data_IF_221354469375
#
_entry.id   IF_221354469375
#
_cell.length_a   1.000
_cell.length_b   1.000
_cell.length_c   1.000
_cell.angle_alpha   90.00
_cell.angle_beta   90.00
_cell.angle_gamma   90.00
#
_symmetry.space_group_name_H-M   'P 1'
#
loop_
_entity.id
_entity.type
_entity.pdbx_description
1 polymer ?
#
# COMPACT_ATOMS: atom_id res chain seq x y z
N UNK A 1 -28.11 4.59 7.87
CA UNK A 1 -26.86 5.03 7.89
C UNK A 1 -26.53 6.13 8.21
N UNK A 2 -25.85 6.96 8.08
CA UNK A 2 -25.19 8.17 8.24
C UNK A 2 -24.40 9.56 7.26
N UNK A 3 -24.86 10.35 7.49
CA UNK A 3 -24.59 12.07 6.77
C UNK A 3 -23.08 11.54 6.95
N UNK A 4 -22.01 12.48 5.77
CA UNK A 4 -20.87 12.54 5.67
C UNK A 4 -20.69 13.50 5.07
N UNK A 5 -19.99 15.00 5.64
CA UNK A 5 -19.69 15.97 4.92
C UNK A 5 -18.26 16.01 4.35
N UNK A 6 -17.51 15.06 4.82
CA UNK A 6 -15.78 15.13 4.33
C UNK A 6 -15.83 14.48 3.22
N UNK A 7 -16.00 13.45 2.79
CA UNK A 7 -16.67 12.60 1.57
C UNK A 7 -17.01 12.75 0.43
N UNK A 8 -16.57 12.41 -0.63
CA UNK A 8 -17.47 12.67 -1.80
C UNK A 8 -18.45 12.37 -1.84
N UNK A 9 -18.98 11.55 -1.36
CA UNK A 9 -20.44 11.25 -1.11
C UNK A 9 -20.91 11.69 0.30
N UNK A 10 -22.27 11.74 -0.08
CA UNK A 10 -23.13 12.46 1.12
C UNK A 10 -23.40 11.41 2.33
N UNK A 11 -22.99 10.05 2.71
CA UNK A 11 -23.13 8.78 3.38
C UNK A 11 -23.12 8.17 3.03
N UNK A 12 -23.23 6.89 4.31
CA UNK A 12 -23.38 5.44 3.92
C UNK A 12 -24.34 5.13 4.17
N UNK A 13 -25.13 3.84 3.42
CA UNK A 13 -26.40 3.04 3.83
C UNK A 13 -25.49 2.04 4.56
N UNK A 14 -26.14 1.81 6.01
CA UNK A 14 -25.49 0.51 6.70
C UNK A 14 -26.21 -0.28 6.46
N UNK A 15 -27.78 0.01 6.72
CA UNK A 15 -28.86 -1.08 6.56
C UNK A 15 -29.62 -0.70 5.71
N UNK A 16 -30.61 -1.57 5.39
CA UNK A 16 -32.16 -0.99 4.96
C UNK A 16 -33.39 -1.12 5.62
N UNK A 17 -32.69 -1.64 6.98
CA UNK A 17 -33.83 -2.47 8.02
C UNK A 17 -33.44 -1.17 9.04
N UNK A 18 -34.28 -1.43 9.84
CA UNK A 18 -34.02 -0.55 11.15
C UNK A 18 -33.12 -1.59 11.98
N UNK A 19 -32.04 -0.88 12.93
CA UNK A 19 -30.80 -1.25 13.34
C UNK A 19 -30.33 0.05 14.35
N UNK A 20 -29.64 -0.55 15.37
CA UNK A 20 -29.05 0.15 16.27
C UNK A 20 -27.42 0.25 15.96
N UNK A 21 -27.15 0.52 16.15
CA UNK A 21 -25.07 1.20 15.99
C UNK A 21 -25.15 1.47 17.71
N UNK A 22 -24.92 0.17 18.18
CA UNK A 22 -24.56 -0.24 19.92
C UNK A 22 -23.04 -1.18 19.61
N UNK A 23 -22.95 -1.56 20.60
CA UNK A 23 -21.44 -2.40 20.79
C UNK A 23 -21.99 -3.97 20.32
N UNK A 24 -23.30 -4.28 20.71
CA UNK A 24 -23.08 -5.50 19.87
C UNK A 24 -23.05 -5.68 18.35
N UNK A 25 -23.67 -4.83 17.35
CA UNK A 25 -23.79 -4.66 16.60
C UNK A 25 -22.34 -4.76 15.57
N UNK A 26 -21.18 -3.99 16.21
CA UNK A 26 -19.48 -3.47 15.99
C UNK A 26 -19.07 -4.64 16.01
N UNK A 27 -19.19 -5.29 17.67
CA UNK A 27 -18.78 -7.09 17.99
C UNK A 27 -19.38 -7.83 16.44
N UNK A 28 -20.43 -7.97 15.92
CA UNK A 28 -20.68 -9.14 15.42
C UNK A 28 -20.16 -8.60 14.32
N UNK A 29 -20.03 -7.38 14.02
CA UNK A 29 -19.23 -7.26 12.31
C UNK A 29 -17.91 -7.50 12.47
N UNK A 30 -17.24 -7.11 14.03
CA UNK A 30 -15.79 -7.24 13.72
C UNK A 30 -15.72 -8.76 13.69
N UNK A 31 -16.67 -10.02 14.70
CA UNK A 31 -16.24 -11.00 14.70
C UNK A 31 -16.59 -11.88 13.02
N UNK A 32 -17.33 -11.45 12.16
CA UNK A 32 -17.29 -11.62 10.90
C UNK A 32 -16.18 -11.13 10.06
N UNK A 33 -15.93 -10.30 10.11
CA UNK A 33 -14.44 -9.21 9.27
C UNK A 33 -13.26 -10.60 10.01
N UNK A 34 -13.20 -10.91 11.08
CA UNK A 34 -11.90 -11.54 11.70
C UNK A 34 -12.02 -13.12 10.79
N UNK A 35 -13.54 -13.36 10.76
CA UNK A 35 -13.80 -14.76 10.11
C UNK A 35 -13.44 -15.31 9.20
N UNK A 36 -13.11 -13.81 8.06
CA UNK A 36 -12.90 -13.51 6.55
C UNK A 36 -11.28 -13.94 6.23
N UNK A 37 -10.62 -13.62 7.63
CA UNK A 37 -9.01 -13.24 7.88
C UNK A 37 -8.46 -14.45 7.97
N UNK A 38 -9.05 -15.37 8.56
CA UNK A 38 -8.43 -16.61 9.68
C UNK A 38 -7.20 -16.78 8.61
N UNK A 39 -7.35 -17.23 7.62
CA UNK A 39 -5.94 -17.68 6.96
C UNK A 39 -4.69 -16.97 7.24
N UNK A 40 -4.98 -15.62 7.60
CA UNK A 40 -4.28 -14.27 8.29
C UNK A 40 -3.61 -14.69 9.40
N UNK A 41 -4.44 -15.02 10.46
CA UNK A 41 -4.29 -15.36 11.81
C UNK A 41 -3.26 -16.57 12.07
N UNK A 42 -3.39 -17.54 11.13
CA UNK A 42 -3.34 -18.68 10.83
C UNK A 42 -1.56 -18.43 10.18
N UNK A 43 -1.05 -17.35 9.70
CA UNK A 43 0.00 -17.30 9.16
C UNK A 43 1.41 -16.96 10.02
N UNK A 44 2.13 -18.06 9.83
CA UNK A 44 3.88 -17.65 10.51
C UNK A 44 4.54 -16.67 9.71
N UNK A 45 3.92 -16.49 8.28
CA UNK A 45 4.69 -15.08 7.35
C UNK A 45 4.27 -14.08 7.88
N UNK A 46 3.20 -13.62 7.83
CA UNK A 46 2.21 -12.39 8.21
C UNK A 46 1.83 -12.06 9.57
N UNK A 47 2.12 -11.14 9.96
CA UNK A 47 2.12 -10.05 11.33
C UNK A 47 1.72 -8.68 10.79
N UNK A 48 1.00 -8.53 9.74
CA UNK A 48 0.60 -7.27 9.42
C UNK A 48 -0.52 -7.43 8.40
N UNK A 49 -1.84 -7.25 8.27
CA UNK A 49 -2.71 -7.49 7.52
C UNK A 49 -4.03 -6.24 7.92
N UNK A 50 -4.92 -6.22 6.68
CA UNK A 50 -5.88 -5.54 7.51
C UNK A 50 -7.17 -6.25 8.04
N UNK A 51 -7.42 -5.94 8.82
CA UNK A 51 -8.54 -6.68 9.86
C UNK A 51 -9.68 -6.73 9.37
N UNK A 52 -9.84 -4.71 9.24
CA UNK A 52 -11.30 -4.32 8.93
C UNK A 52 -11.10 -3.60 7.50
N UNK A 53 -12.20 -3.43 6.58
CA UNK A 53 -11.95 -2.59 5.27
C UNK A 53 -12.98 -2.02 4.84
N UNK A 54 -13.52 -1.13 5.88
CA UNK A 54 -14.98 -0.08 5.69
C UNK A 54 -16.50 -0.48 4.85
N UNK A 55 -16.86 -0.74 3.64
CA UNK A 55 -18.25 -1.17 2.87
C UNK A 55 -17.77 -2.81 2.83
N UNK A 56 -16.52 -2.94 2.24
CA UNK A 56 -16.17 -4.50 2.00
C UNK A 56 -16.50 -5.20 3.56
N UNK A 57 -16.41 -4.97 4.49
CA UNK A 57 -17.05 -5.27 5.96
C UNK A 57 -18.29 -4.73 6.30
N UNK A 58 -18.85 -4.41 5.85
CA UNK A 58 -20.24 -3.43 6.02
C UNK A 58 -20.51 -2.49 6.54
N UNK A 59 -19.44 -1.43 6.59
CA UNK A 59 -19.07 -0.08 7.78
C UNK A 59 -18.21 1.01 7.28
N UNK A 60 -18.67 1.73 6.16
CA UNK A 60 -18.30 2.84 5.67
C UNK A 60 -17.55 3.90 6.45
N UNK A 61 -15.68 4.37 6.34
CA UNK A 61 -15.26 5.56 6.71
C UNK A 61 -14.52 4.99 7.77
N UNK A 62 -14.19 3.26 8.51
CA UNK A 62 -13.44 3.09 8.88
C UNK A 62 -12.22 1.86 8.33
N UNK A 63 -11.18 1.93 8.46
CA UNK A 63 -10.83 1.14 7.87
C UNK A 63 -9.86 0.68 9.54
N UNK A 64 -9.04 -0.72 9.69
CA UNK A 64 -8.12 -1.47 10.84
C UNK A 64 -7.38 -2.22 10.36
N UNK A 65 -5.96 -1.93 10.51
CA UNK A 65 -4.80 -2.55 9.94
C UNK A 65 -4.48 -3.35 11.60
N UNK A 66 -4.17 -4.44 11.25
CA UNK A 66 -2.64 -4.93 12.88
C UNK A 66 -1.59 -5.02 11.92
N UNK A 67 -1.00 -4.96 13.13
CA UNK A 67 0.79 -4.54 13.28
C UNK A 67 1.29 -5.25 14.29
N UNK A 68 1.42 -6.93 14.20
CA UNK A 68 1.96 -7.67 15.30
C UNK A 68 0.60 -7.78 16.09
N UNK A 69 0.92 -6.86 17.39
CA UNK A 69 0.25 -6.93 18.58
C UNK A 69 -0.77 -5.92 18.62
N UNK A 70 -0.76 -4.80 18.02
CA UNK A 70 -0.82 -3.58 17.91
C UNK A 70 -1.81 -3.04 16.26
N UNK A 71 -3.01 -2.46 16.46
CA UNK A 71 -3.91 -2.27 15.86
C UNK A 71 -3.97 -0.46 15.95
N UNK A 72 -4.88 -0.32 14.08
CA UNK A 72 -4.38 1.43 13.66
C UNK A 72 -5.55 1.59 12.96
N UNK A 73 -6.68 2.40 13.93
CA UNK A 73 -7.95 2.51 13.24
C UNK A 73 -8.11 3.78 12.35
N UNK A 74 -7.88 3.78 11.22
CA UNK A 74 -8.16 5.10 10.23
C UNK A 74 -9.08 5.40 10.37
N UNK A 75 -9.41 6.57 10.89
CA UNK A 75 -10.73 7.36 10.58
C UNK A 75 -11.36 8.24 9.35
N UNK A 76 -11.90 7.96 8.34
CA UNK A 76 -12.46 8.76 7.76
C UNK A 76 -13.37 10.16 7.55
N UNK A 77 -14.07 10.19 8.45
CA UNK A 77 -14.97 10.98 9.07
C UNK A 77 -15.28 11.63 10.04
N UNK A 78 -16.31 12.49 10.81
CA UNK A 78 -16.26 12.99 12.14
C UNK A 78 -17.18 11.86 12.71
N UNK A 79 -18.19 11.62 11.69
CA UNK A 79 -19.65 10.35 12.67
C UNK A 79 -18.46 9.38 13.31
N UNK A 80 -17.95 8.51 12.56
CA UNK A 80 -17.10 7.79 12.90
C UNK A 80 -15.88 7.75 14.15
N UNK A 81 -15.38 9.13 14.12
CA UNK A 81 -14.47 9.80 15.13
C UNK A 81 -15.21 10.10 16.28
N UNK A 82 -16.65 10.46 16.27
CA UNK A 82 -17.66 10.77 17.66
C UNK A 82 -17.78 9.18 18.22
N UNK A 83 -18.12 8.08 17.23
CA UNK A 83 -18.10 6.56 18.14
C UNK A 83 -16.61 5.83 18.41
N UNK A 84 -15.86 6.43 18.08
CA UNK A 84 -14.76 5.81 18.21
C UNK A 84 -14.46 5.11 19.55
N UNK A 85 -15.20 5.37 20.63
CA UNK A 85 -15.25 5.07 22.06
C UNK A 85 -15.69 3.53 21.83
N UNK A 86 -17.20 3.60 21.09
CA UNK A 86 -17.23 2.46 20.86
C UNK A 86 -17.16 1.64 20.05
N UNK A 87 -16.70 1.97 19.18
CA UNK A 87 -16.09 0.73 18.15
C UNK A 87 -14.75 0.34 18.78
N UNK A 88 -13.62 1.06 20.03
CA UNK A 88 -13.04 0.47 20.69
C UNK A 88 -13.50 -0.52 21.30
N UNK A 89 -14.44 -0.37 22.43
CA UNK A 89 -15.01 -1.44 23.21
C UNK A 89 -15.42 -2.63 22.71
N UNK A 90 -15.73 -2.17 21.39
CA UNK A 90 -16.66 -3.43 20.51
C UNK A 90 -15.79 -4.54 19.78
N UNK A 91 -14.74 -3.41 19.58
CA UNK A 91 -13.28 -4.44 19.05
C UNK A 91 -12.04 -4.99 20.28
N UNK A 92 -12.09 -4.70 21.25
CA UNK A 92 -11.63 -4.98 22.29
C UNK A 92 -12.24 -6.76 22.65
N UNK A 93 -13.60 -6.97 22.62
CA UNK A 93 -14.35 -7.83 22.68
C UNK A 93 -14.23 -8.66 22.11
N UNK A 94 -14.28 -8.46 20.59
CA UNK A 94 -13.69 -9.56 19.51
C UNK A 94 -12.23 -9.95 19.23
N UNK A 95 -10.99 -8.79 19.42
CA UNK A 95 -9.76 -8.72 19.41
C UNK A 95 -8.81 -9.00 21.06
N UNK A 96 -9.25 -9.51 22.03
CA UNK A 96 -8.68 -9.49 23.27
C UNK A 96 -7.33 -9.68 23.48
N UNK A 97 -6.56 -10.03 22.64
CA UNK A 97 -4.93 -11.08 22.44
C UNK A 97 -4.34 -9.18 22.08
N UNK A 98 -5.16 -8.18 21.26
CA UNK A 98 -4.80 -6.84 20.58
C UNK A 98 -4.02 -6.20 21.93
N UNK A 99 -2.85 -6.14 22.05
CA UNK A 99 -2.45 -5.00 23.37
C UNK A 99 -2.35 -3.55 23.30
N UNK A 100 -3.06 -2.99 22.37
CA UNK A 100 -3.28 -1.39 22.21
C UNK A 100 -3.39 -1.03 20.65
N UNK A 101 -3.53 -0.04 20.65
CA UNK A 101 -4.11 0.35 19.24
C UNK A 101 -3.99 2.17 18.87
N UNK A 102 -3.94 2.55 17.65
CA UNK A 102 -3.64 4.27 17.26
C UNK A 102 -4.56 4.49 16.60
N UNK A 103 -4.78 5.65 16.45
CA UNK A 103 -5.81 6.12 15.21
C UNK A 103 -5.29 7.58 14.23
N UNK A 104 -5.55 7.02 13.02
CA UNK A 104 -5.06 7.96 12.07
C UNK A 104 -6.16 8.68 11.68
N UNK A 105 -6.59 10.14 11.71
CA UNK A 105 -7.37 11.14 11.22
C UNK A 105 -7.05 11.59 9.53
N UNK A 106 -8.12 10.76 9.14
CA UNK A 106 -8.01 10.86 7.48
C UNK A 106 -8.78 12.00 6.83
N UNK A 107 -9.16 12.81 7.36
CA UNK A 107 -10.30 13.83 7.29
C UNK A 107 -9.42 15.71 8.01
N UNK A 108 -10.16 16.45 7.98
CA UNK A 108 -9.66 17.88 7.94
C UNK A 108 -9.81 17.98 9.43
N UNK A 109 -10.32 17.26 10.63
CA UNK A 109 -10.94 17.83 12.20
C UNK A 109 -10.35 16.56 12.47
N UNK A 110 -9.66 15.98 13.97
CA UNK A 110 -9.82 17.79 14.51
C UNK A 110 -8.59 18.02 15.19
N UNK A 111 -7.58 18.18 14.02
CA UNK A 111 -6.44 18.95 14.23
C UNK A 111 -4.91 18.53 14.14
N UNK A 112 -5.36 16.92 14.59
CA UNK A 112 -4.24 15.68 14.33
C UNK A 112 -4.05 14.14 13.27
N UNK A 113 -2.86 14.36 13.18
CA UNK A 113 -3.02 13.27 12.40
C UNK A 113 -2.91 11.83 13.11
N UNK A 114 -2.45 11.76 14.47
CA UNK A 114 -1.96 10.33 14.63
C UNK A 114 -2.09 10.43 16.09
N UNK A 115 -2.63 9.73 17.08
CA UNK A 115 -2.68 9.46 18.35
C UNK A 115 -2.67 8.13 19.02
N UNK A 116 -2.34 7.61 20.35
CA UNK A 116 -2.80 6.67 20.97
C UNK A 116 -4.13 6.40 21.58
N UNK A 117 -5.18 5.35 21.04
CA UNK A 117 -6.12 5.09 21.34
C UNK A 117 -6.55 4.66 22.74
N UNK A 118 -5.90 3.22 22.59
CA UNK A 118 -6.58 2.48 23.97
C UNK A 118 -4.87 1.90 23.88
N UNK A 119 -4.86 0.53 24.92
CA UNK A 119 -3.86 -0.11 26.07
C UNK A 119 -2.85 0.20 25.85
N UNK A 120 -1.67 -0.43 25.92
CA UNK A 120 -0.25 -0.28 25.59
C UNK A 120 -0.07 0.55 24.68
N UNK A 121 1.18 1.22 24.51
CA UNK A 121 2.04 1.81 23.74
C UNK A 121 2.69 0.77 23.17
N UNK A 122 2.94 0.82 21.71
CA UNK A 122 3.63 0.36 20.86
C UNK A 122 5.17 0.83 20.93
N UNK A 123 6.31 0.38 20.58
CA UNK A 123 7.75 1.08 20.73
C UNK A 123 7.53 1.73 19.59
N UNK A 124 8.44 2.59 19.76
CA UNK A 124 8.25 3.87 18.68
C UNK A 124 8.70 3.72 17.28
N UNK A 125 9.69 1.89 16.63
CA UNK A 125 9.88 0.98 16.22
C UNK A 125 9.93 -0.12 16.14
N UNK A 126 9.25 -0.85 15.50
CA UNK A 126 9.02 -2.37 15.62
C UNK A 126 9.10 -3.39 14.30
N UNK A 127 9.67 -4.37 14.45
CA UNK A 127 9.33 -5.43 13.69
C UNK A 127 7.81 -6.06 12.89
N UNK A 128 7.92 -5.74 11.68
CA UNK A 128 6.31 -6.90 11.44
C UNK A 128 6.88 -8.01 10.31
N UNK A 129 6.36 -9.06 9.94
CA UNK A 129 6.34 -10.02 8.74
C UNK A 129 5.41 -10.20 8.26
N UNK A 130 6.03 -9.90 6.66
CA UNK A 130 4.74 -9.63 5.45
C UNK A 130 5.86 -11.05 4.40
N UNK A 131 4.83 -11.80 4.30
CA UNK A 131 5.69 -12.71 3.07
C UNK A 131 6.84 -13.50 3.67
N UNK A 132 7.22 -13.51 4.85
CA UNK A 132 8.58 -13.79 5.69
C UNK A 132 9.58 -13.19 5.73
N UNK A 133 8.52 -11.55 5.18
CA UNK A 133 10.10 -10.75 4.91
C UNK A 133 10.16 -9.45 6.28
N UNK A 134 10.96 -9.07 6.89
CA UNK A 134 10.92 -8.43 8.61
C UNK A 134 10.76 -6.61 7.69
N UNK A 135 10.06 -5.90 8.08
CA UNK A 135 9.35 -4.36 7.91
C UNK A 135 9.43 -3.85 9.25
N UNK A 136 10.25 -2.70 9.16
CA UNK A 136 10.01 -1.59 10.00
C UNK A 136 8.61 -0.89 9.92
N UNK A 137 8.07 -0.70 11.42
CA UNK A 137 7.29 -0.17 11.38
C UNK A 137 6.87 1.19 12.39
N UNK A 138 6.13 1.79 12.10
CA UNK A 138 5.98 2.96 13.30
C UNK A 138 4.80 3.17 13.41
N UNK A 139 4.10 3.20 14.45
CA UNK A 139 2.21 3.57 14.52
C UNK A 139 1.87 4.90 14.64
N UNK A 140 2.81 6.27 15.25
CA UNK A 140 2.30 7.25 16.37
C UNK A 140 3.47 8.43 15.23
N UNK A 141 3.59 8.09 13.96
CA UNK A 141 4.26 9.60 13.41
C UNK A 141 3.07 9.75 12.00
N UNK A 142 2.37 10.67 12.34
CA UNK A 142 1.71 11.39 11.14
C UNK A 142 0.55 10.27 10.36
N UNK A 143 0.42 10.26 9.07
CA UNK A 143 -0.52 9.14 9.00
C UNK A 143 -0.02 7.99 8.37
N UNK A 144 1.35 7.48 8.04
CA UNK A 144 2.20 7.14 7.46
C UNK A 144 2.30 6.08 8.89
N UNK A 145 2.60 4.55 8.67
CA UNK A 145 2.91 3.53 9.24
C UNK A 145 4.60 2.96 8.81
N UNK A 146 4.99 3.01 7.47
CA UNK A 146 6.32 2.42 7.08
C UNK A 146 6.12 1.42 6.15
N UNK A 147 5.42 0.90 5.86
CA UNK A 147 4.81 0.40 4.89
C UNK A 147 3.30 0.00 4.32
N UNK A 148 2.95 -0.39 3.08
CA UNK A 148 1.67 -0.10 2.45
C UNK A 148 0.88 -2.04 2.54
N UNK A 149 0.52 -2.16 2.93
CA UNK A 149 -0.37 -3.18 3.54
C UNK A 149 -0.81 -3.61 2.43
N UNK A 150 -2.05 -3.30 1.42
CA UNK A 150 -2.69 -3.38 0.07
C UNK A 150 -1.72 -3.81 -1.01
N UNK A 151 -0.37 -3.69 -0.88
CA UNK A 151 0.75 -4.27 -1.83
C UNK A 151 1.43 -5.45 -1.58
N UNK A 152 1.30 -6.07 -0.75
CA UNK A 152 1.45 -7.62 0.13
C UNK A 152 1.79 -8.64 -0.98
N UNK A 153 0.73 -9.16 -1.96
CA UNK A 153 0.47 -9.70 -2.91
C UNK A 153 1.53 -9.84 -4.06
N UNK A 154 1.54 -7.90 -4.29
CA UNK A 154 2.62 -7.90 -5.38
C UNK A 154 4.09 -8.27 -5.12
N UNK A 155 4.13 -7.76 -3.64
CA UNK A 155 5.26 -8.43 -2.97
C UNK A 155 6.00 -9.55 -2.84
N UNK A 156 4.79 -10.12 -3.05
CA UNK A 156 5.25 -11.52 -2.94
C UNK A 156 5.57 -12.05 -3.70
N UNK A 157 5.06 -12.35 -4.84
CA UNK A 157 5.63 -12.69 -6.24
C UNK A 157 7.07 -11.89 -6.66
N UNK A 158 7.50 -10.94 -6.05
CA UNK A 158 8.81 -10.84 -6.03
C UNK A 158 10.01 -11.82 -5.06
N UNK A 159 9.30 -12.21 -4.02
CA UNK A 159 9.80 -12.72 -2.80
C UNK A 159 9.90 -14.07 -3.50
N UNK A 160 8.94 -14.74 -4.10
CA UNK A 160 8.92 -15.86 -4.99
C UNK A 160 9.68 -15.73 -6.47
N UNK A 161 10.50 -14.66 -6.04
CA UNK A 161 11.72 -14.90 -7.37
C UNK A 161 11.55 -14.21 -8.39
N UNK A 162 10.27 -13.43 -8.80
CA UNK A 162 10.00 -12.69 -10.08
C UNK A 162 11.42 -11.57 -10.57
N UNK A 163 11.99 -11.23 -9.61
CA UNK A 163 13.36 -10.73 -9.58
C UNK A 163 14.60 -12.00 -9.35
N UNK A 164 14.85 -12.79 -9.46
CA UNK A 164 15.36 -13.66 -8.99
C UNK A 164 16.60 -13.51 -10.33
N UNK A 165 17.63 -13.23 -9.63
CA UNK A 165 19.40 -12.93 -10.60
C UNK A 165 19.13 -11.84 -11.58
N UNK A 166 18.34 -10.91 -11.18
CA UNK A 166 18.07 -9.45 -11.98
C UNK A 166 18.32 -8.17 -11.20
N UNK A 167 18.56 -7.23 -11.92
CA UNK A 167 18.68 -5.72 -11.48
C UNK A 167 17.15 -5.51 -11.29
N UNK A 168 16.59 -4.49 -10.11
CA UNK A 168 15.30 -4.33 -10.29
C UNK A 168 15.45 -2.17 -9.37
N UNK A 169 14.57 -2.17 -10.30
CA UNK A 169 14.61 -0.05 -10.09
C UNK A 169 13.36 -0.15 -9.75
N UNK A 170 13.23 0.35 -7.98
CA UNK A 170 11.85 0.85 -7.88
C UNK A 170 11.69 2.21 -7.19
N UNK A 171 10.69 2.81 -8.29
CA UNK A 171 10.56 4.22 -8.45
C UNK A 171 9.23 4.54 -7.43
N UNK A 172 9.29 6.03 -6.59
CA UNK A 172 8.38 6.24 -5.55
C UNK A 172 8.31 4.97 -4.70
N UNK A 173 9.85 4.82 -4.06
CA UNK A 173 10.04 3.32 -3.35
C UNK A 173 9.81 3.82 -2.04
N UNK A 174 9.53 5.16 -1.38
CA UNK A 174 8.94 5.04 0.14
C UNK A 174 10.14 4.60 1.02
N UNK A 175 9.55 3.27 1.67
CA UNK A 175 10.52 2.68 2.16
C UNK A 175 11.43 1.70 1.98
N UNK A 176 10.97 1.84 0.22
CA UNK A 176 11.56 0.47 -0.29
C UNK A 176 11.30 -0.98 -0.33
N UNK A 177 10.38 -1.18 0.24
CA UNK A 177 9.69 -2.75 0.47
C UNK A 177 9.42 -3.50 -0.71
N UNK A 178 9.12 -3.01 -1.92
CA UNK A 178 9.25 -3.68 -3.51
C UNK A 178 10.89 -4.16 -3.19
N UNK A 179 11.72 -3.62 -3.14
CA UNK A 179 13.46 -3.76 -3.21
C UNK A 179 13.93 -4.64 -2.20
N UNK A 180 13.57 -4.79 -1.11
CA UNK A 180 13.88 -5.78 0.20
C UNK A 180 13.18 -6.76 -0.77
N UNK A 181 11.74 -7.21 -0.79
CA UNK A 181 11.24 -8.40 -0.92
C UNK A 181 11.82 -9.19 -2.20
N UNK A 182 12.19 -8.07 -3.19
CA UNK A 182 12.95 -8.51 -4.54
C UNK A 182 14.59 -9.27 -4.41
N UNK A 183 15.42 -8.23 -3.03
CA UNK A 183 16.28 -8.75 -3.08
C UNK A 183 16.28 -10.07 -2.07
N UNK A 184 14.93 -10.01 -0.77
CA UNK A 184 15.10 -11.83 -0.39
C UNK A 184 14.53 -12.59 -1.17
N UNK A 185 13.76 -12.74 -2.35
CA UNK A 185 13.53 -13.25 -3.69
C UNK A 185 14.90 -13.57 -4.49
N UNK A 186 16.10 -13.23 -4.62
CA UNK A 186 17.17 -13.02 -4.92
C UNK A 186 17.53 -12.44 -6.08
N UNK A 187 16.84 -11.14 -6.13
CA UNK A 187 17.15 -10.05 -7.11
C UNK A 187 18.71 -9.72 -6.79
N UNK A 188 19.92 -9.47 -7.35
CA UNK A 188 21.34 -9.39 -7.39
C UNK A 188 21.47 -7.90 -6.97
N UNK A 189 21.11 -6.97 -7.43
CA UNK A 189 20.79 -5.69 -6.97
C UNK A 189 19.52 -4.91 -7.05
N UNK A 190 19.11 -4.06 -6.47
CA UNK A 190 18.40 -2.96 -6.22
C UNK A 190 18.91 -1.31 -6.46
N UNK A 191 17.56 -0.88 -7.07
CA UNK A 191 17.81 0.50 -7.07
C UNK A 191 16.64 1.32 -6.41
N UNK A 192 16.24 1.80 -5.34
CA UNK A 192 15.68 2.57 -4.98
C UNK A 192 15.53 4.12 -4.96
N UNK A 193 14.47 4.24 -5.56
CA UNK A 193 14.36 5.91 -5.68
C UNK A 193 13.04 6.58 -5.60
N UNK A 194 13.58 7.85 -4.27
CA UNK A 194 11.99 8.38 -3.41
C UNK A 194 12.91 10.14 -3.19
N UNK A 195 11.62 11.19 -3.25
CA UNK A 195 12.55 12.17 -3.19
C UNK A 195 12.21 12.51 -1.94
N UNK A 196 11.82 12.05 -0.73
CA UNK A 196 12.14 12.17 0.57
C UNK A 196 13.43 12.11 0.96
N UNK A 197 14.06 12.52 1.59
CA UNK A 197 14.65 12.37 2.72
C UNK A 197 15.46 11.20 3.32
N UNK A 198 14.16 11.20 4.37
CA UNK A 198 13.65 9.91 5.16
C UNK A 198 13.36 8.85 4.84
N UNK A 199 13.37 8.69 3.56
CA UNK A 199 13.29 7.75 2.75
C UNK A 199 14.03 6.55 2.92
N UNK A 200 15.62 7.24 2.34
CA UNK A 200 17.16 6.72 2.85
C UNK A 200 17.01 6.09 3.92
N UNK A 201 17.00 6.56 5.27
CA UNK A 201 17.54 5.86 6.21
C UNK A 201 16.37 4.61 6.72
N UNK A 202 15.44 5.06 6.15
CA UNK A 202 13.95 3.76 6.39
C UNK A 202 14.16 2.22 5.77
N UNK A 203 14.66 2.71 4.00
CA UNK A 203 15.00 2.04 2.91
C UNK A 203 16.32 0.87 4.03
N UNK A 204 17.31 1.81 4.66
CA UNK A 204 18.53 0.81 4.97
C UNK A 204 18.09 0.18 6.21
N UNK A 205 17.25 0.84 6.83
CA UNK A 205 16.44 -0.17 8.10
C UNK A 205 16.05 -1.65 7.45
N UNK A 206 15.16 -1.44 6.73
CA UNK A 206 14.79 -2.39 6.37
C UNK A 206 15.53 -3.68 5.46
N UNK A 207 16.65 -3.17 4.55
CA UNK A 207 17.87 -4.50 4.55
C UNK A 207 18.64 -4.71 5.47
N UNK A 208 18.92 -3.84 6.22
CA UNK A 208 19.61 -4.44 7.74
C UNK A 208 19.14 -5.41 8.30
N UNK A 209 17.55 -4.99 8.92
CA UNK A 209 16.64 -6.17 10.09
C UNK A 209 16.46 -7.38 9.04
N UNK A 210 16.73 -7.90 7.59
CA UNK A 210 16.55 -8.83 7.32
C UNK A 210 17.91 -9.55 6.74
N UNK A 211 19.24 -8.92 6.97
CA UNK A 211 20.16 -9.58 7.29
C UNK A 211 21.04 -9.24 5.89
N UNK A 212 20.62 -8.13 5.06
CA UNK A 212 21.02 -8.41 3.60
C UNK A 212 22.12 -7.07 3.60
N UNK A 213 22.87 -7.24 2.73
CA UNK A 213 24.19 -5.94 2.75
C UNK A 213 23.59 -4.92 1.86
N UNK A 214 24.19 -4.16 2.28
CA UNK A 214 23.86 -3.15 1.35
C UNK A 214 24.79 -2.53 0.11
N UNK A 215 25.83 -3.09 0.16
CA UNK A 215 26.59 -2.63 -1.07
C UNK A 215 26.37 -2.93 -2.81
N UNK A 216 25.15 -3.98 -2.81
CA UNK A 216 24.82 -4.67 -3.90
C UNK A 216 23.40 -3.61 -3.86
N UNK A 217 22.99 -2.88 -2.91
CA UNK A 217 21.94 -2.03 -2.94
C UNK A 217 21.93 -0.29 -3.08
N UNK A 218 20.92 0.04 -3.57
CA UNK A 218 20.96 1.88 -4.28
C UNK A 218 20.01 2.53 -3.36
N UNK A 219 20.04 3.38 -2.44
CA UNK A 219 18.83 4.54 -2.22
C UNK A 219 19.39 5.94 -2.44
N UNK A 220 18.51 5.86 -3.57
CA UNK A 220 19.05 7.64 -4.16
C UNK A 220 17.91 8.26 -3.53
N UNK A 221 18.18 9.88 -3.61
CA UNK A 221 17.25 10.48 -2.99
C UNK A 221 17.22 11.65 -4.23
N UNK A 222 15.88 11.31 -5.19
CA UNK A 222 15.99 12.19 -6.27
C UNK A 222 14.17 12.61 -6.88
N UNK A 223 13.98 13.45 -7.19
CA UNK A 223 12.76 13.41 -8.36
C UNK A 223 12.80 12.21 -9.25
N UNK A 224 11.93 11.48 -9.25
CA UNK A 224 12.06 10.37 -10.06
C UNK A 224 11.98 10.33 -11.90
N UNK A 225 11.28 11.75 -12.04
CA UNK A 225 11.24 11.73 -13.30
C UNK A 225 13.19 12.71 -13.84
N UNK A 226 13.85 13.50 -12.50
CA UNK A 226 15.28 13.70 -12.68
C UNK A 226 16.20 12.43 -12.80
N UNK A 227 15.49 11.44 -12.43
CA UNK A 227 16.58 9.78 -12.30
C UNK A 227 16.23 8.91 -13.44
N UNK A 228 14.98 9.04 -14.07
CA UNK A 228 15.11 8.72 -15.60
C UNK A 228 16.36 9.32 -16.51
N UNK A 229 16.46 10.82 -16.61
CA UNK A 229 17.32 11.55 -16.78
C UNK A 229 19.05 11.32 -16.88
N UNK A 230 19.28 10.71 -15.25
CA UNK A 230 20.14 10.50 -14.89
C UNK A 230 20.92 9.12 -15.68
N UNK A 231 19.94 8.03 -15.29
CA UNK A 231 19.92 6.88 -15.72
C UNK A 231 20.20 6.64 -16.99
N UNK A 232 19.32 7.20 -18.19
CA UNK A 232 19.98 7.02 -19.36
C UNK A 232 21.23 8.01 -19.59
N UNK A 233 21.50 9.00 -18.99
CA UNK A 233 22.88 10.03 -19.45
C UNK A 233 23.79 8.82 -18.77
N UNK A 234 23.77 8.09 -18.07
CA UNK A 234 24.88 7.22 -17.44
C UNK A 234 24.80 5.39 -18.06
N UNK A 235 23.79 5.09 -19.45
CA UNK A 235 23.45 4.01 -19.57
C UNK A 235 23.25 2.99 -18.44
N UNK A 236 22.22 3.57 -17.47
CA UNK A 236 21.97 2.28 -16.50
C UNK A 236 20.60 1.69 -17.55
N UNK A 237 20.62 0.43 -16.97
CA UNK A 237 19.79 -0.44 -17.37
C UNK A 237 19.15 -1.05 -16.27
N UNK A 238 17.85 -1.79 -16.04
CA UNK A 238 17.22 -2.47 -15.61
C UNK A 238 16.84 -3.82 -15.63
N UNK A 239 16.36 -5.03 -15.43
CA UNK A 239 15.73 -6.22 -15.89
C UNK A 239 14.33 -6.05 -15.44
N UNK A 240 14.17 -5.60 -13.96
CA UNK A 240 12.72 -5.23 -13.83
C UNK A 240 12.67 -3.51 -12.95
N UNK A 241 11.49 -3.23 -13.34
CA UNK A 241 11.04 -1.85 -12.79
C UNK A 241 9.75 -1.48 -12.32
N UNK A 242 9.93 -0.59 -11.29
CA UNK A 242 8.38 -0.77 -10.64
C UNK A 242 8.38 0.72 -10.19
N UNK A 243 6.45 0.80 -10.91
CA UNK A 243 6.30 1.88 -10.74
C UNK A 243 5.08 2.02 -9.57
N UNK A 244 4.97 2.48 -8.30
CA UNK A 244 3.82 2.96 -8.10
C UNK A 244 4.12 4.25 -7.23
N UNK A 245 3.59 5.24 -8.23
CA UNK A 245 3.42 6.83 -8.22
C UNK A 245 2.16 6.79 -7.06
N UNK A 246 2.11 8.03 -6.26
CA UNK A 246 1.39 8.70 -5.42
C UNK A 246 -0.38 9.07 -7.02
N UNK A 247 -1.06 8.71 -6.51
CA UNK A 247 -2.44 9.26 -7.38
C UNK A 247 -2.47 10.84 -7.95
N UNK A 248 -1.75 11.99 -7.14
CA UNK A 248 -1.24 13.22 -7.72
C UNK A 248 0.30 13.48 -6.85
N UNK A 249 0.85 13.64 -7.31
CA UNK A 249 2.02 14.76 -6.99
C UNK A 249 2.09 16.35 -7.66
N UNK A 250 2.91 16.70 -6.72
CA UNK A 250 2.96 18.17 -7.27
C UNK A 250 4.40 18.39 -6.56
N UNK A 251 5.61 19.02 -7.02
CA UNK A 251 6.62 19.39 -6.83
C UNK A 251 6.62 21.31 -7.46
N UNK A 252 7.81 21.83 -7.12
CA UNK A 252 8.09 23.10 -7.72
C UNK A 252 8.18 23.43 -9.16
N UNK A 253 8.71 22.33 -9.68
CA UNK A 253 8.63 22.00 -11.33
C UNK A 253 7.72 21.53 -12.06
N UNK A 254 7.37 20.32 -11.46
CA UNK A 254 5.85 19.35 -11.92
C UNK A 254 4.72 19.28 -11.36
N UNK A 255 3.64 19.16 -12.05
CA UNK A 255 2.69 18.18 -11.67
C UNK A 255 2.11 16.76 -12.71
N UNK A 256 1.97 15.81 -11.26
CA UNK A 256 1.48 14.81 -11.94
C UNK A 256 0.17 14.45 -11.81
N UNK A 257 -0.19 13.53 -12.40
CA UNK A 257 -1.69 12.72 -11.58
C UNK A 257 -1.45 11.66 -13.02
N UNK A 258 -1.99 10.02 -12.15
CA UNK A 258 -2.15 8.59 -13.08
C UNK A 258 -2.65 8.95 -13.59
N UNK A 259 -4.41 9.50 -13.71
CA UNK A 259 -4.91 9.52 -14.90
C UNK A 259 -4.72 9.97 -16.05
N UNK A 260 -3.50 11.18 -16.37
CA UNK A 260 -3.20 11.85 -17.26
C UNK A 260 -1.71 12.05 -17.69
N UNK A 261 -0.68 11.16 -16.60
CA UNK A 261 0.78 11.52 -16.99
C UNK A 261 1.27 10.09 -16.97
N UNK A 262 0.64 8.94 -16.83
CA UNK A 262 1.41 7.38 -16.51
C UNK A 262 1.71 7.05 -17.21
N UNK A 263 1.56 7.24 -18.63
CA UNK A 263 2.00 7.25 -20.39
C UNK A 263 3.61 7.25 -19.97
N UNK A 264 3.82 8.53 -19.50
CA UNK A 264 5.15 9.32 -19.35
C UNK A 264 6.07 8.29 -18.89
N UNK A 265 5.42 8.11 -17.33
CA UNK A 265 6.38 6.78 -16.86
C UNK A 265 6.70 5.53 -17.49
N UNK A 266 6.03 4.93 -18.24
CA UNK A 266 6.04 4.04 -18.96
C UNK A 266 6.91 4.15 -20.05
N UNK A 267 7.05 5.39 -20.37
CA UNK A 267 8.08 5.93 -21.39
C UNK A 267 9.26 5.82 -21.08
N UNK A 268 9.27 6.08 -20.32
CA UNK A 268 10.44 6.82 -19.95
C UNK A 268 11.58 5.31 -19.09
N UNK A 269 10.87 4.48 -18.43
CA UNK A 269 11.12 3.27 -18.59
C UNK A 269 11.35 2.41 -19.14
N UNK A 270 10.86 2.63 -20.51
CA UNK A 270 11.20 1.67 -21.60
C UNK A 270 12.82 2.17 -22.23
N UNK A 271 13.36 3.16 -21.97
CA UNK A 271 14.39 3.97 -22.35
C UNK A 271 15.39 2.98 -21.61
N UNK A 272 14.70 2.78 -20.19
CA UNK A 272 16.08 2.01 -19.35
C UNK A 272 15.93 0.85 -18.56
N UNK A 273 15.01 0.23 -19.43
CA UNK A 273 14.35 -1.26 -19.20
C UNK A 273 15.25 -2.03 -20.10
N UNK A 274 16.44 -3.24 -19.68
CA UNK A 274 16.72 -4.13 -20.29
C UNK A 274 15.57 -4.87 -21.43
N UNK A 275 16.01 -5.18 -22.55
CA UNK A 275 15.47 -5.93 -23.61
C UNK A 275 14.79 -7.17 -22.67
N UNK A 276 12.98 -7.65 -23.19
CA UNK A 276 12.61 -8.84 -22.37
C UNK A 276 12.37 -8.29 -20.74
N UNK A 277 12.57 -6.95 -20.54
CA UNK A 277 12.56 -6.78 -18.96
C UNK A 277 11.02 -7.00 -18.79
N UNK A 278 10.94 -6.48 -17.38
CA UNK A 278 9.75 -6.53 -16.86
C UNK A 278 9.23 -5.09 -15.96
N UNK A 279 7.89 -4.55 -16.19
CA UNK A 279 7.54 -3.42 -15.80
C UNK A 279 6.45 -3.88 -14.62
N UNK A 280 6.93 -3.73 -13.79
CA UNK A 280 5.38 -3.78 -12.77
C UNK A 280 4.77 -2.24 -12.59
N UNK A 281 3.56 -1.85 -12.78
CA UNK A 281 2.59 -1.16 -12.66
C UNK A 281 1.34 -0.84 -12.64
N UNK A 282 1.46 -0.39 -11.00
CA UNK A 282 0.89 0.01 -9.83
C UNK A 282 -0.13 1.30 -9.91
N UNK A 283 -0.93 1.52 -9.45
CA UNK A 283 -2.07 2.57 -8.70
C UNK A 283 -3.02 2.53 -7.88
N UNK A 284 -2.71 2.66 -6.75
CA UNK A 284 -4.31 3.23 -5.77
C UNK A 284 -5.27 4.12 -6.36
N UNK A 285 -5.33 4.77 -7.04
CA UNK A 285 -6.33 5.97 -7.65
C UNK A 285 -7.84 5.19 -7.53
N UNK A 286 -8.35 5.74 -6.90
CA UNK A 286 -9.81 5.14 -6.84
C UNK A 286 -10.97 5.78 -8.00
N UNK A 287 -10.28 6.77 -8.33
CA UNK A 287 -11.03 7.64 -9.72
C UNK A 287 -10.39 7.13 -10.89
N UNK A 288 -9.44 6.29 -11.41
CA UNK A 288 -9.08 5.63 -11.94
C UNK A 288 -9.75 4.32 -12.28
N UNK A 289 -10.72 3.89 -13.31
CA UNK A 289 -11.11 2.75 -13.59
C UNK A 289 -9.67 1.81 -14.28
N UNK A 290 -10.09 0.78 -13.82
CA UNK A 290 -9.23 -0.21 -14.94
C UNK A 290 -8.68 -0.10 -16.13
N UNK A 291 -9.91 -0.48 -16.71
CA UNK A 291 -9.50 -0.08 -18.15
C UNK A 291 -8.70 1.06 -18.54
N UNK A 292 -9.14 2.31 -17.94
CA UNK A 292 -8.30 3.49 -18.14
C UNK A 292 -7.00 3.64 -17.72
N UNK A 293 -6.79 3.11 -16.49
CA UNK A 293 -5.51 2.30 -16.43
C UNK A 293 -4.44 1.74 -17.57
N UNK A 294 -4.78 0.80 -17.92
CA UNK A 294 -4.53 -0.05 -18.77
C UNK A 294 -4.42 1.00 -20.15
N UNK A 295 -5.35 1.62 -20.26
CA UNK A 295 -5.04 2.57 -21.71
C UNK A 295 -4.14 3.75 -21.46
N UNK A 296 -3.79 3.84 -20.40
CA UNK A 296 -2.75 4.94 -20.20
C UNK A 296 -1.19 4.05 -19.80
N UNK A 297 -1.09 2.57 -19.77
CA UNK A 297 -0.02 1.95 -20.24
C UNK A 297 0.06 1.85 -21.43
N UNK A 298 -0.97 1.12 -22.21
CA UNK A 298 -0.63 0.97 -23.78
C UNK A 298 -0.31 2.28 -24.58
N UNK A 299 -0.76 3.60 -24.38
CA UNK A 299 -0.46 4.63 -24.51
C UNK A 299 1.49 4.88 -24.43
N UNK A 300 1.50 4.51 -23.45
CA UNK A 300 2.99 4.75 -23.11
C UNK A 300 3.86 3.52 -23.71
N UNK A 301 4.02 2.54 -24.43
CA UNK A 301 3.80 1.46 -24.93
C UNK A 301 4.08 1.37 -26.43
N UNK A 302 3.78 3.13 -26.90
CA UNK A 302 3.37 3.33 -28.52
C UNK A 302 3.57 2.35 -29.57
N UNK A 303 2.56 0.79 -29.39
CA UNK A 303 2.60 -0.18 -30.04
C UNK A 303 4.26 -1.16 -30.04
N UNK A 304 4.98 -0.76 -28.82
CA UNK A 304 5.99 -1.76 -28.66
C UNK A 304 5.52 -3.31 -28.39
N UNK A 305 5.89 -4.30 -28.65
CA UNK A 305 5.76 -5.33 -28.30
C UNK A 305 5.63 -5.93 -26.57
N UNK A 306 4.43 -6.34 -26.42
CA UNK A 306 4.53 -6.75 -24.65
C UNK A 306 3.27 -7.51 -24.01
N UNK A 307 3.38 -7.98 -23.39
CA UNK A 307 2.17 -9.32 -22.81
C UNK A 307 2.04 -9.06 -21.33
N UNK A 308 0.70 -8.87 -20.38
CA UNK A 308 0.78 -9.22 -19.70
C UNK A 308 0.57 -10.47 -19.24
N UNK A 309 1.66 -10.43 -17.89
CA UNK A 309 2.29 -11.61 -17.44
C UNK A 309 1.16 -11.61 -16.32
N UNK A 310 1.14 -10.83 -15.27
CA UNK A 310 -0.63 -10.98 -14.56
C UNK A 310 -1.15 -9.29 -14.30
N UNK A 311 -2.19 -9.54 -13.59
CA UNK A 311 -3.29 -8.25 -13.16
C UNK A 311 -3.87 -8.61 -11.85
N UNK A 312 -3.40 -7.83 -10.58
CA UNK A 312 -3.97 -8.41 -9.72
C UNK A 312 -4.51 -7.21 -9.22
N UNK A 313 -5.64 -6.88 -7.85
CA UNK A 313 -6.72 -6.03 -7.33
C UNK A 313 -5.96 -6.08 -5.99
N UNK A 314 -6.51 -5.76 -5.36
CA UNK A 314 -6.74 -5.66 -3.95
C UNK A 314 -6.43 -7.22 -3.11
N UNK A 315 -5.59 -7.44 -2.04
CA UNK A 315 -5.91 -8.89 -1.69
C UNK A 315 -6.62 -8.86 -0.72
N UNK A 316 -6.22 -10.35 -0.17
CA UNK A 316 -7.84 -10.67 0.41
C UNK A 316 -8.33 -10.58 1.38
N UNK A 317 -7.39 -9.97 2.25
CA UNK A 317 -7.57 -8.67 3.31
C UNK A 317 -8.29 -7.87 3.23
N UNK A 318 -8.26 -7.38 1.94
CA UNK A 318 -8.57 -6.33 1.73
C UNK A 318 -9.90 -6.13 1.18
N UNK A 319 -11.29 -6.69 2.59
CA UNK A 319 -12.44 -7.32 1.56
C UNK A 319 -13.15 -5.40 0.84
N UNK A 320 -13.46 -5.83 -0.13
CA UNK A 320 -14.04 -4.40 -1.04
C UNK A 320 -15.69 -5.02 -1.51
N UNK A 321 -15.95 -3.69 -1.88
CA UNK A 321 -17.52 -3.78 -2.42
C UNK A 321 -17.82 -4.22 -3.62
N UNK A 322 -17.76 -5.30 -4.21
CA UNK A 322 -18.23 -5.74 -5.46
C UNK A 322 -19.01 -5.15 -6.58
N UNK A 323 -19.74 -4.28 -5.99
CA UNK A 323 -21.23 -3.43 -6.28
C UNK A 323 -20.54 -2.19 -6.70
N UNK A 324 -19.64 -1.57 -6.28
CA UNK A 324 -18.77 -0.30 -6.36
C UNK A 324 -16.91 -0.55 -6.74
N UNK A 325 -16.88 -0.32 -8.21
CA UNK A 325 -15.64 -0.50 -8.83
C UNK A 325 -14.60 -0.04 -7.77
N UNK A 326 -15.41 1.15 -7.44
CA UNK A 326 -14.16 2.40 -6.89
C UNK A 326 -13.57 2.08 -5.61
N UNK A 327 -14.25 0.79 -4.97
CA UNK A 327 -13.81 0.25 -3.54
C UNK A 327 -12.51 -1.02 -3.76
N UNK A 328 -12.65 -1.58 -4.91
CA UNK A 328 -11.58 -1.92 -5.27
C UNK A 328 -10.40 -1.19 -6.31
N UNK A 329 -9.81 -0.29 -5.75
CA UNK A 329 -9.07 0.30 -5.82
C UNK A 329 -7.75 0.56 -6.34
N UNK A 330 -7.29 -0.74 -5.85
CA UNK A 330 -5.63 -1.20 -6.05
C UNK A 330 -5.82 -1.55 -7.54
N UNK A 331 -5.09 -1.48 -8.59
CA UNK A 331 -4.70 -2.24 -9.99
C UNK A 331 -2.93 -2.19 -10.14
N UNK A 332 -2.93 -3.57 -10.37
CA UNK A 332 -1.12 -3.73 -10.60
C UNK A 332 -1.18 -4.72 -12.24
N UNK A 333 -0.44 -4.33 -12.40
CA UNK A 333 0.00 -5.23 -13.93
C UNK A 333 1.27 -5.32 -13.93
N UNK A 334 1.41 -6.83 -13.84
CA UNK A 334 3.28 -6.93 -14.03
C UNK A 334 3.30 -7.59 -15.91
N UNK A 335 3.65 -6.63 -16.43
CA UNK A 335 4.35 -6.63 -18.04
C UNK A 335 5.29 -6.66 -18.65
N UNK A 336 5.69 -8.19 -19.20
CA UNK A 336 6.64 -8.54 -19.91
C UNK A 336 7.36 -7.65 -21.63
N UNK A 337 8.38 -6.85 -21.59
CA UNK A 337 8.74 -6.86 -22.95
C UNK A 337 8.96 -7.73 -23.78
N UNK A 338 8.90 -7.66 -25.16
CA UNK A 338 9.19 -9.00 -26.16
C UNK A 338 10.33 -8.73 -26.71
N UNK A 339 10.83 -7.04 -26.55
CA UNK A 339 11.91 -7.39 -27.51
C UNK A 339 13.30 -6.58 -26.68
#
# INVERSE_FOLDING_TARGET
GYLSEQNKGLGWVISTKKITLDQAYFSQLFAKAKSKRQSYYQSELDTAFRIFNQEGDGFGGLTIDLYGDYAVFSIYNAFVYQIRELLVAAFQEVFPEVLGGYEKIRFKDPGYESAHLFGQEAPEQFLILENGVRYQVFLNDGLMTGIFLDQHDVRASLVDGLAAGKSLLNMFSYTAAFSVAAAMGGAVETTSVDLAKRSRELSEAHFVANGLALDQHRFIVMDVFDYYKYAKRHGLTYDVIVLDPPSFARNKKRTFSVAKDYHKLIEQSLEILKPKGILIASTNAANVSRDKFKREIEKGFKGQKHHYISEVGLPADFQYNEREESSNYLKVFTIKVDQ
#
